data_IF_958231560203
#
_entry.id   IF_958231560203
#
_cell.length_a   1.000
_cell.length_b   1.000
_cell.length_c   1.000
_cell.angle_alpha   90.00
_cell.angle_beta   90.00
_cell.angle_gamma   90.00
#
_symmetry.space_group_name_H-M   'P 1'
#
loop_
_entity.id
_entity.type
_entity.pdbx_description
1 polymer ?
#
# COMPACT_ATOMS: atom_id res chain seq x y z
N UNK A 1 26.17 -13.65 32.19
CA UNK A 1 26.84 -13.20 30.49
C UNK A 1 25.51 -12.65 30.40
N UNK A 2 25.54 -11.39 29.27
CA UNK A 2 25.20 -10.07 28.96
C UNK A 2 23.43 -11.12 28.28
N UNK A 3 22.37 -10.17 28.87
CA UNK A 3 21.19 -10.72 28.45
C UNK A 3 20.79 -9.56 27.26
N UNK A 4 21.59 -9.01 26.94
CA UNK A 4 21.04 -7.14 25.93
C UNK A 4 22.68 -6.83 25.16
N UNK A 5 22.36 -6.56 23.93
CA UNK A 5 23.88 -6.06 23.21
C UNK A 5 23.64 -4.55 23.47
N UNK A 6 25.05 -4.26 22.80
CA UNK A 6 24.89 -2.51 22.86
C UNK A 6 23.97 -1.85 21.97
N UNK A 7 23.77 -3.08 20.63
CA UNK A 7 22.65 -1.83 20.18
C UNK A 7 21.33 -2.35 20.68
N UNK A 8 21.07 -2.74 21.41
CA UNK A 8 19.83 -2.72 21.99
C UNK A 8 19.25 -1.02 22.47
N UNK A 9 17.64 -1.10 22.16
CA UNK A 9 17.04 0.11 22.81
C UNK A 9 16.32 -0.18 23.84
N UNK A 10 16.99 1.04 24.90
CA UNK A 10 16.22 1.43 26.21
C UNK A 10 14.97 1.48 26.36
N UNK A 11 14.18 1.49 27.23
CA UNK A 11 12.91 2.14 27.73
C UNK A 11 13.09 3.60 27.25
N UNK A 12 13.83 4.29 27.68
CA UNK A 12 13.79 6.02 27.28
C UNK A 12 13.99 6.10 25.74
N UNK A 13 14.99 5.74 24.98
CA UNK A 13 15.52 5.64 23.51
C UNK A 13 13.92 5.50 23.01
N UNK A 14 13.75 4.14 23.31
CA UNK A 14 11.40 3.89 22.78
C UNK A 14 10.48 4.99 23.10
N UNK A 15 10.69 5.85 23.83
CA UNK A 15 9.81 7.00 24.25
C UNK A 15 10.15 8.07 23.75
N UNK A 16 11.14 8.30 22.86
CA UNK A 16 11.77 9.26 22.32
C UNK A 16 11.64 8.78 21.01
N UNK A 17 11.82 7.73 20.39
CA UNK A 17 11.62 7.11 19.29
C UNK A 17 9.33 7.28 18.50
N UNK A 18 8.98 7.03 19.90
CA UNK A 18 7.22 7.27 19.83
C UNK A 18 6.81 8.16 19.95
N UNK A 19 7.61 9.33 20.54
CA UNK A 19 7.66 10.60 21.06
C UNK A 19 6.21 10.21 22.01
N UNK A 20 5.91 9.32 23.10
CA UNK A 20 4.92 8.82 23.63
C UNK A 20 5.22 9.45 25.41
N UNK A 21 4.96 9.69 26.71
CA UNK A 21 5.54 9.76 27.86
C UNK A 21 5.43 8.01 28.24
N UNK A 22 5.69 7.72 29.13
CA UNK A 22 6.13 6.62 29.79
C UNK A 22 4.99 5.61 30.28
N UNK A 23 3.92 6.42 30.50
CA UNK A 23 2.32 6.09 31.10
C UNK A 23 1.81 5.46 29.48
N UNK A 24 1.79 6.70 28.61
CA UNK A 24 1.28 6.53 27.39
C UNK A 24 1.57 4.95 26.26
N UNK A 25 3.04 5.45 26.52
CA UNK A 25 3.87 3.79 25.92
C UNK A 25 3.37 2.58 26.56
N UNK A 26 3.36 2.37 27.51
CA UNK A 26 2.58 1.03 28.60
C UNK A 26 1.54 1.18 28.22
N UNK A 27 0.41 1.83 28.03
CA UNK A 27 -0.56 1.63 27.53
C UNK A 27 -1.31 1.06 26.24
N UNK A 28 -0.07 1.98 25.46
CA UNK A 28 -0.17 1.35 23.72
C UNK A 28 0.84 0.25 23.69
N UNK A 29 1.23 -0.29 24.74
CA UNK A 29 2.46 -1.67 24.46
C UNK A 29 1.40 -2.20 24.89
N UNK A 30 0.28 -2.32 25.60
CA UNK A 30 -0.40 -3.54 26.07
C UNK A 30 -1.50 -3.70 25.06
N UNK A 31 -2.23 -2.32 24.31
CA UNK A 31 -3.12 -2.42 22.85
C UNK A 31 -2.37 -2.92 22.20
N UNK A 32 -1.36 -2.40 21.71
CA UNK A 32 -0.52 -3.50 20.71
C UNK A 32 -0.33 -5.16 20.94
N UNK A 33 -0.58 -5.31 22.45
CA UNK A 33 -0.44 -6.86 22.82
C UNK A 33 -1.97 -7.27 22.42
N UNK A 34 -2.59 -6.62 23.01
CA UNK A 34 -4.17 -7.50 22.81
C UNK A 34 -4.52 -7.24 21.45
N UNK A 35 -4.25 -6.52 20.66
CA UNK A 35 -4.71 -6.82 19.25
C UNK A 35 -4.04 -7.21 18.16
N UNK A 36 -2.87 -7.29 18.36
CA UNK A 36 -2.10 -8.57 17.12
C UNK A 36 -1.41 -9.87 18.17
N UNK A 37 -2.08 -9.95 19.83
CA UNK A 37 -1.88 -11.74 20.10
C UNK A 37 -0.63 -11.40 20.31
N UNK A 38 0.14 -10.84 21.14
CA UNK A 38 1.44 -10.74 21.53
C UNK A 38 1.38 -10.78 23.63
N UNK A 39 2.04 -11.81 24.06
CA UNK A 39 2.11 -11.23 25.16
C UNK A 39 2.96 -10.29 25.72
N UNK A 40 3.12 -9.53 26.43
CA UNK A 40 3.76 -8.66 27.45
C UNK A 40 5.02 -8.98 27.66
N UNK A 41 5.13 -10.60 28.08
CA UNK A 41 6.16 -10.98 28.40
C UNK A 41 7.83 -11.13 27.47
N UNK A 42 7.33 -11.66 25.93
CA UNK A 42 8.04 -11.08 25.12
C UNK A 42 8.99 -10.15 24.81
N UNK A 43 8.46 -9.21 25.17
CA UNK A 43 8.96 -7.75 25.31
C UNK A 43 9.89 -8.16 26.52
N UNK A 44 10.05 -8.69 27.41
CA UNK A 44 10.59 -8.53 28.33
C UNK A 44 12.20 -9.76 28.58
N UNK A 45 13.59 -9.18 29.39
CA UNK A 45 14.22 -9.90 29.19
C UNK A 45 14.61 -10.76 29.96
N UNK A 46 13.45 -11.32 31.28
CA UNK A 46 13.41 -12.48 31.68
C UNK A 46 11.70 -12.65 31.51
N UNK A 47 11.24 -13.20 30.58
CA UNK A 47 10.11 -13.88 30.28
C UNK A 47 9.07 -14.56 31.60
N UNK A 48 9.99 -14.66 32.26
CA UNK A 48 9.23 -15.56 33.63
C UNK A 48 8.82 -14.34 34.71
N UNK A 49 9.10 -13.14 34.62
CA UNK A 49 9.16 -12.45 35.16
C UNK A 49 8.96 -10.92 35.15
N UNK A 50 7.36 -10.19 35.09
CA UNK A 50 6.82 -9.26 34.47
C UNK A 50 7.47 -7.78 34.90
N UNK A 51 8.14 -8.17 36.18
CA UNK A 51 8.87 -6.67 36.52
C UNK A 51 10.51 -6.90 36.17
N UNK A 52 10.59 -7.45 35.49
CA UNK A 52 12.19 -7.31 34.66
C UNK A 52 11.98 -6.35 33.36
N UNK A 53 13.29 -5.74 32.97
CA UNK A 53 13.69 -4.50 32.01
C UNK A 53 12.82 -4.91 30.51
N UNK A 54 12.62 -4.14 30.02
CA UNK A 54 12.55 -4.45 28.76
C UNK A 54 13.39 -5.00 27.48
N UNK A 55 13.12 -5.82 26.50
CA UNK A 55 14.22 -6.53 26.07
C UNK A 55 13.53 -5.37 23.83
N UNK A 56 14.30 -4.50 23.33
CA UNK A 56 14.16 -3.95 22.16
C UNK A 56 14.95 -4.01 21.50
N UNK A 57 15.32 -5.36 20.97
CA UNK A 57 16.56 -5.20 20.15
C UNK A 57 15.98 -4.54 19.06
N UNK A 58 17.37 -4.19 17.84
CA UNK A 58 16.77 -3.22 16.85
C UNK A 58 15.92 -3.49 15.62
N UNK A 59 15.79 -4.93 15.70
CA UNK A 59 15.03 -5.55 14.61
C UNK A 59 13.55 -5.53 14.77
N UNK A 60 12.78 -5.73 16.10
CA UNK A 60 11.93 -5.34 16.64
C UNK A 60 11.29 -3.53 16.96
N UNK A 61 12.63 -3.11 18.12
CA UNK A 61 12.61 -1.81 18.43
C UNK A 61 11.95 -0.93 17.22
N UNK A 62 12.55 -0.49 16.03
CA UNK A 62 11.93 0.17 14.97
C UNK A 62 10.46 0.03 14.94
N UNK A 63 10.13 -1.21 14.19
CA UNK A 63 8.87 -1.47 13.57
C UNK A 63 7.66 -1.22 14.93
N UNK A 64 8.17 -1.89 15.90
CA UNK A 64 7.05 -1.94 17.56
C UNK A 64 7.28 -0.05 17.44
N UNK A 65 8.19 0.50 17.43
CA UNK A 65 8.34 2.11 17.47
C UNK A 65 7.34 2.57 16.76
N UNK A 66 7.17 2.34 15.17
CA UNK A 66 6.59 2.88 13.92
C UNK A 66 5.09 2.52 14.44
N UNK A 67 4.72 1.37 14.52
CA UNK A 67 3.39 0.76 15.49
C UNK A 67 2.64 1.45 16.32
N UNK A 68 3.43 1.29 17.47
CA UNK A 68 3.13 2.38 18.78
C UNK A 68 2.61 3.77 18.71
N UNK A 69 3.69 4.83 17.41
CA UNK A 69 3.13 5.70 17.74
C UNK A 69 1.85 6.14 16.89
N UNK A 70 1.49 5.29 16.28
CA UNK A 70 0.40 5.57 15.27
C UNK A 70 -1.04 5.08 16.21
N UNK A 71 -0.78 4.03 17.12
CA UNK A 71 -1.54 2.85 17.47
C UNK A 71 -2.85 3.56 17.67
N UNK A 72 -2.83 4.76 18.53
CA UNK A 72 -3.92 5.45 19.27
C UNK A 72 -4.68 5.95 18.15
N UNK A 73 -4.11 6.21 16.73
CA UNK A 73 -5.02 6.81 15.35
C UNK A 73 -5.78 5.72 14.75
N UNK A 74 -5.61 4.16 15.21
CA UNK A 74 -6.17 2.76 14.69
C UNK A 74 -7.54 3.08 14.79
N UNK A 75 -8.12 2.74 13.81
CA UNK A 75 -9.66 2.55 13.59
C UNK A 75 -10.09 1.54 14.85
N UNK A 76 -9.80 0.98 15.44
CA UNK A 76 -10.12 0.17 16.50
C UNK A 76 -9.31 0.33 17.58
N UNK A 77 -8.81 1.42 18.10
CA UNK A 77 -7.82 1.33 19.15
C UNK A 77 -8.55 1.20 20.51
N UNK A 78 -10.30 1.28 20.65
CA UNK A 78 -10.53 1.19 21.70
C UNK A 78 -11.18 -0.41 21.90
N UNK A 79 -11.12 -1.00 22.79
CA UNK A 79 -11.63 -1.85 22.83
C UNK A 79 -13.33 -2.53 22.26
N UNK A 80 -13.45 -1.56 22.86
CA UNK A 80 -15.45 -1.83 22.56
C UNK A 80 -15.56 -1.52 21.07
N UNK A 81 -14.95 -0.91 20.10
CA UNK A 81 -15.43 0.22 18.83
C UNK A 81 -16.36 -0.63 18.10
N UNK A 82 -17.21 -0.25 17.93
CA UNK A 82 -17.97 -0.92 17.16
C UNK A 82 -17.70 -1.07 15.59
N UNK A 83 -17.31 -2.22 14.98
CA UNK A 83 -16.81 -2.17 13.91
C UNK A 83 -17.96 -1.65 12.84
N UNK A 84 -19.11 -1.02 12.97
CA UNK A 84 -20.28 -0.40 12.12
C UNK A 84 -20.02 1.32 11.97
N UNK A 85 -18.59 1.66 13.05
CA UNK A 85 -18.36 2.95 13.46
C UNK A 85 -17.32 3.32 12.41
N UNK A 86 -16.77 2.12 11.72
CA UNK A 86 -15.56 2.60 10.76
C UNK A 86 -15.81 3.44 9.55
N UNK A 87 -14.96 4.24 9.30
CA UNK A 87 -15.17 5.06 8.08
C UNK A 87 -13.88 4.45 7.16
N UNK A 88 -14.07 4.66 5.79
CA UNK A 88 -12.94 4.42 5.27
C UNK A 88 -12.03 5.13 4.93
N UNK A 89 -12.21 6.49 5.18
CA UNK A 89 -11.37 7.99 5.34
C UNK A 89 -10.67 7.72 6.72
N UNK A 90 -11.24 7.08 7.95
CA UNK A 90 -9.82 6.58 9.01
C UNK A 90 -9.24 5.54 8.99
N UNK A 91 -9.33 5.08 8.12
CA UNK A 91 -8.74 3.44 7.86
C UNK A 91 -7.51 4.09 6.37
N UNK A 92 -7.95 5.33 5.40
CA UNK A 92 -6.93 5.65 4.98
C UNK A 92 -6.07 6.62 5.50
N UNK A 93 -6.48 7.44 6.42
CA UNK A 93 -5.62 7.91 7.17
C UNK A 93 -4.82 7.33 7.87
N UNK A 94 -5.25 6.72 9.28
CA UNK A 94 -4.23 5.84 9.40
C UNK A 94 -3.15 4.72 8.34
N UNK A 95 -3.84 3.83 7.51
CA UNK A 95 -2.34 3.48 6.67
C UNK A 95 -1.55 4.80 6.26
N UNK A 96 -2.40 5.93 5.64
CA UNK A 96 -1.29 7.09 4.78
C UNK A 96 -0.42 7.40 6.12
N UNK A 97 -0.46 7.71 7.40
CA UNK A 97 0.44 7.73 8.69
C UNK A 97 1.69 6.85 8.90
N UNK A 98 1.06 5.87 8.90
CA UNK A 98 1.98 4.91 8.89
C UNK A 98 3.21 5.16 7.64
N UNK A 99 2.50 4.73 6.65
CA UNK A 99 3.67 4.61 5.40
C UNK A 99 4.12 6.15 5.25
N UNK A 100 3.79 7.17 5.59
CA UNK A 100 4.37 8.33 5.73
C UNK A 100 5.47 8.21 6.52
N UNK A 101 5.35 7.78 7.48
CA UNK A 101 6.91 7.46 8.49
C UNK A 101 7.71 6.11 8.03
N UNK A 102 7.17 5.63 7.65
CA UNK A 102 8.34 4.54 6.73
C UNK A 102 8.76 5.00 5.47
N UNK A 103 8.74 6.00 4.52
CA UNK A 103 9.19 6.99 3.73
C UNK A 103 10.33 8.14 5.00
N UNK A 104 9.99 8.25 5.74
CA UNK A 104 10.59 9.42 6.66
C UNK A 104 11.59 9.58 7.62
N UNK A 105 10.77 8.40 8.28
CA UNK A 105 11.55 8.47 9.36
C UNK A 105 11.96 7.30 10.10
N UNK A 106 11.88 5.89 9.77
CA UNK A 106 12.83 4.59 9.97
C UNK A 106 14.00 4.92 9.09
N UNK A 107 14.82 3.78 9.84
CA UNK A 107 15.97 3.43 9.22
C UNK A 107 15.79 2.45 7.78
N UNK A 108 16.74 2.73 6.50
CA UNK A 108 17.29 1.83 5.69
C UNK A 108 16.71 1.17 5.42
N UNK A 109 16.83 0.08 6.16
CA UNK A 109 16.78 -1.42 6.10
C UNK A 109 15.46 -1.98 6.62
N UNK A 110 15.04 -1.02 7.56
CA UNK A 110 13.35 -1.20 8.03
C UNK A 110 12.35 -0.57 6.46
N UNK A 111 13.12 0.42 6.06
CA UNK A 111 12.22 0.94 4.75
C UNK A 111 12.06 -0.14 3.48
N UNK A 112 13.25 -0.76 3.17
CA UNK A 112 13.52 -1.60 2.25
C UNK A 112 12.49 -2.98 2.38
N UNK A 113 12.48 -3.53 4.07
CA UNK A 113 11.87 -5.24 4.40
C UNK A 113 10.49 -4.08 4.32
N UNK A 114 9.76 -3.52 4.84
CA UNK A 114 8.79 -3.23 4.67
C UNK A 114 7.85 -2.73 2.73
N UNK A 115 8.81 -2.58 2.12
CA UNK A 115 8.72 -2.07 0.47
C UNK A 115 8.66 -3.68 -0.02
N UNK A 116 9.17 -4.96 0.65
CA UNK A 116 9.55 -5.88 -0.15
C UNK A 116 7.87 -6.55 0.44
N UNK A 117 7.62 -5.99 1.03
CA UNK A 117 6.09 -7.31 1.66
C UNK A 117 4.91 -6.59 0.74
N UNK A 118 4.26 -7.53 -0.09
CA UNK A 118 3.24 -7.40 -0.31
C UNK A 118 1.54 -6.39 0.09
N UNK A 119 1.86 -6.27 1.26
CA UNK A 119 0.22 -5.79 1.75
C UNK A 119 0.43 -4.51 1.86
N UNK A 120 2.28 -3.64 1.46
CA UNK A 120 2.42 -2.15 1.34
C UNK A 120 1.60 -1.70 0.43
N UNK A 121 1.81 -2.09 -0.39
CA UNK A 121 1.12 -1.82 -1.83
C UNK A 121 0.06 -1.70 -1.87
N UNK A 122 -0.59 -2.69 -1.32
CA UNK A 122 -2.21 -2.60 -0.90
C UNK A 122 -2.69 -1.71 0.11
N UNK A 123 -1.94 -1.09 0.97
CA UNK A 123 -2.20 -0.16 2.59
C UNK A 123 -2.37 1.04 1.52
N UNK A 124 -0.92 1.77 0.44
CA UNK A 124 -0.95 2.79 -0.39
C UNK A 124 -1.91 2.90 -1.13
N UNK A 125 -2.55 1.94 -1.77
CA UNK A 125 -3.75 1.91 -2.41
C UNK A 125 -5.38 2.32 -1.78
N UNK A 126 -5.02 1.47 -0.68
CA UNK A 126 -6.81 1.64 0.41
C UNK A 126 -6.06 3.21 0.66
N UNK A 127 -5.10 3.93 0.82
CA UNK A 127 -4.52 5.35 1.09
C UNK A 127 -5.06 6.12 0.05
N UNK A 128 -4.35 5.96 -0.87
CA UNK A 128 -4.99 6.86 -2.14
C UNK A 128 -6.49 7.21 -2.67
N UNK A 129 -6.54 5.53 -2.47
CA UNK A 129 -8.15 5.52 -3.69
C UNK A 129 -9.52 5.90 -2.14
N UNK A 130 -9.46 5.54 -1.14
CA UNK A 130 -10.80 5.33 -0.25
C UNK A 130 -11.06 6.58 -0.42
N UNK A 131 -10.64 7.85 -0.37
CA UNK A 131 -11.80 8.87 -0.11
C UNK A 131 -12.45 9.17 -1.73
N UNK A 132 -11.86 9.18 -2.60
CA UNK A 132 -12.12 9.40 -4.22
C UNK A 132 -13.09 7.98 -4.46
N UNK A 133 -13.25 7.13 -3.73
CA UNK A 133 -14.16 6.05 -3.90
C UNK A 133 -15.45 6.05 -3.43
N UNK A 134 -15.09 6.90 -1.89
CA UNK A 134 -16.27 7.20 -1.77
C UNK A 134 -17.28 8.75 -2.25
N UNK A 135 -16.59 9.64 -2.65
CA UNK A 135 -16.89 10.74 -3.28
C UNK A 135 -17.76 10.47 -4.90
N UNK A 136 -16.97 9.19 -5.54
CA UNK A 136 -17.71 8.71 -6.80
C UNK A 136 -18.83 8.23 -6.61
N UNK A 137 -18.50 7.31 -5.42
CA UNK A 137 -19.19 6.08 -5.02
C UNK A 137 -20.99 6.93 -4.88
N UNK A 138 -20.74 8.45 -3.55
CA UNK A 138 -21.61 9.36 -3.24
C UNK A 138 -22.60 9.79 -4.41
N UNK A 139 -21.56 10.57 -5.41
CA UNK A 139 -22.03 11.22 -6.76
C UNK A 139 -23.25 10.33 -7.72
N UNK A 140 -22.38 8.83 -7.71
CA UNK A 140 -23.52 7.95 -8.62
C UNK A 140 -25.00 7.69 -7.75
N UNK A 141 -24.79 7.50 -6.34
CA UNK A 141 -26.12 7.30 -5.42
C UNK A 141 -26.77 8.65 -5.94
N UNK A 142 -26.53 9.81 -5.87
CA UNK A 142 -27.42 10.46 -5.83
C UNK A 142 -27.78 11.05 -7.58
N UNK A 143 -27.06 10.69 -8.57
CA UNK A 143 -27.28 10.66 -9.73
C UNK A 143 -28.65 9.98 -10.16
N UNK A 144 -28.67 8.63 -9.18
CA UNK A 144 -29.64 7.28 -9.63
C UNK A 144 -30.76 8.01 -9.55
N UNK A 145 -30.33 9.35 -8.20
CA UNK A 145 -32.18 9.31 -7.35
C UNK A 145 -32.42 10.89 -7.96
N UNK A 146 -31.94 11.81 -8.57
CA UNK A 146 -32.13 13.05 -8.83
C UNK A 146 -32.09 13.20 -10.32
N UNK A 147 -31.79 12.53 -11.43
CA UNK A 147 -32.01 12.71 -12.46
C UNK A 147 -33.71 12.43 -13.46
N UNK A 148 -33.75 13.34 -13.86
CA UNK A 148 -35.00 13.03 -14.56
C UNK A 148 -35.67 12.79 -15.87
N UNK A 149 -34.41 13.01 -16.76
CA UNK A 149 -34.57 12.97 -18.54
C UNK A 149 -33.54 11.77 -18.36
N UNK A 150 -33.06 10.71 -17.53
CA UNK A 150 -31.90 9.86 -18.08
C UNK A 150 -32.80 8.25 -17.87
N UNK A 151 -32.42 7.39 -18.51
CA UNK A 151 -32.08 5.76 -17.80
C UNK A 151 -31.49 5.18 -17.34
N UNK A 152 -31.77 5.90 -15.94
CA UNK A 152 -31.59 4.94 -14.15
C UNK A 152 -31.12 3.65 -14.74
N UNK A 153 -32.04 3.08 -15.32
CA UNK A 153 -31.90 1.48 -15.46
C UNK A 153 -30.37 0.87 -16.58
N UNK A 154 -30.58 1.60 -17.78
CA UNK A 154 -29.27 1.43 -18.50
C UNK A 154 -28.39 1.45 -17.89
N UNK A 155 -27.88 2.28 -17.07
CA UNK A 155 -27.02 3.04 -16.26
C UNK A 155 -26.26 1.67 -15.22
N UNK A 156 -27.79 1.49 -14.44
CA UNK A 156 -27.29 0.20 -13.23
C UNK A 156 -27.37 -0.82 -14.12
N UNK A 157 -27.61 -1.48 -15.06
CA UNK A 157 -27.54 -2.74 -15.89
C UNK A 157 -26.08 -2.43 -16.66
N UNK A 158 -25.05 -1.20 -16.67
CA UNK A 158 -24.00 -1.08 -17.48
C UNK A 158 -22.80 -1.01 -16.07
N UNK A 159 -22.96 -0.08 -14.73
CA UNK A 159 -23.12 -0.69 -13.33
C UNK A 159 -22.80 -1.80 -12.76
N UNK A 160 -23.59 -2.46 -13.41
CA UNK A 160 -23.66 -4.31 -12.51
C UNK A 160 -22.42 -5.05 -13.54
N UNK A 161 -22.86 -4.61 -14.44
CA UNK A 161 -21.71 -5.58 -15.99
C UNK A 161 -20.26 -5.32 -15.42
N UNK A 162 -19.95 -4.03 -15.02
CA UNK A 162 -18.45 -4.05 -14.68
C UNK A 162 -18.14 -4.34 -13.35
N UNK A 163 -19.25 -4.08 -12.51
CA UNK A 163 -18.89 -4.94 -11.18
C UNK A 163 -18.60 -6.37 -11.30
N UNK A 164 -19.52 -7.26 -11.84
CA UNK A 164 -19.50 -8.48 -11.99
C UNK A 164 -18.23 -8.67 -12.94
N UNK A 165 -17.41 -8.06 -13.69
CA UNK A 165 -15.92 -8.01 -14.58
C UNK A 165 -14.96 -7.65 -13.32
N UNK A 166 -15.04 -6.82 -12.56
CA UNK A 166 -14.44 -6.65 -11.44
C UNK A 166 -14.12 -7.73 -10.25
N UNK A 167 -15.36 -8.51 -9.70
CA UNK A 167 -15.90 -9.66 -8.84
C UNK A 167 -15.04 -10.61 -9.45
N UNK A 168 -14.57 -11.14 -10.54
CA UNK A 168 -14.23 -12.54 -11.27
C UNK A 168 -13.03 -11.71 -11.02
N UNK A 169 -12.47 -11.19 -12.05
CA UNK A 169 -11.28 -10.38 -11.76
C UNK A 169 -10.23 -10.68 -10.19
N UNK A 170 -11.06 -10.26 -9.33
CA UNK A 170 -10.46 -10.28 -7.77
C UNK A 170 -10.57 -11.99 -7.48
N UNK A 171 -11.74 -12.52 -7.82
CA UNK A 171 -11.42 -13.93 -7.77
C UNK A 171 -10.30 -14.69 -8.36
N UNK A 172 -10.41 -14.26 -9.52
CA UNK A 172 -9.34 -15.34 -10.49
C UNK A 172 -8.05 -14.56 -10.28
N UNK A 173 -7.44 -13.55 -9.58
CA UNK A 173 -6.61 -13.10 -9.22
C UNK A 173 -6.25 -13.82 -8.01
N UNK A 174 -6.66 -14.07 -7.08
CA UNK A 174 -6.64 -14.71 -5.73
C UNK A 174 -6.59 -15.94 -6.52
N UNK A 175 -7.31 -16.95 -6.74
CA UNK A 175 -7.13 -18.04 -6.99
C UNK A 175 -5.76 -18.79 -8.26
N UNK A 176 -4.94 -17.80 -9.15
CA UNK A 176 -4.26 -17.66 -9.71
C UNK A 176 -2.62 -17.55 -8.56
N UNK A 177 -3.05 -16.37 -8.00
CA UNK A 177 -1.85 -16.36 -6.80
C UNK A 177 -1.99 -17.72 -5.67
N UNK A 178 -3.03 -18.04 -5.12
CA UNK A 178 -2.70 -19.50 -4.76
C UNK A 178 -2.28 -20.77 -5.33
N UNK A 179 -2.62 -20.81 -6.58
CA UNK A 179 -2.15 -21.96 -7.35
C UNK A 179 -0.87 -21.60 -7.51
N UNK A 180 -0.30 -20.64 -8.52
CA UNK A 180 0.88 -20.34 -7.81
C UNK A 180 2.18 -20.51 -6.75
N UNK A 181 1.85 -20.34 -5.51
CA UNK A 181 2.23 -20.49 -4.50
C UNK A 181 2.18 -22.59 -4.32
N UNK A 182 1.19 -22.73 -4.31
CA UNK A 182 0.85 -24.21 -4.09
C UNK A 182 2.35 -24.81 -5.17
N UNK A 183 2.24 -23.81 -6.46
CA UNK A 183 3.32 -24.89 -7.47
C UNK A 183 4.30 -24.49 -7.01
N UNK A 184 4.99 -23.11 -6.46
CA UNK A 184 6.40 -22.69 -6.49
C UNK A 184 6.63 -23.84 -5.14
N UNK A 185 6.37 -24.37 -3.97
CA UNK A 185 6.17 -25.18 -2.60
C UNK A 185 6.83 -26.45 -3.21
N UNK A 186 5.99 -27.00 -3.88
CA UNK A 186 5.90 -28.25 -5.07
C UNK A 186 7.45 -28.47 -5.76
N UNK A 187 7.64 -27.14 -6.47
CA UNK A 187 9.24 -26.91 -7.51
C UNK A 187 9.95 -27.01 -6.32
N UNK A 188 10.02 -26.32 -5.09
CA UNK A 188 11.07 -25.68 -3.72
C UNK A 188 11.55 -27.71 -2.95
N UNK A 189 10.28 -27.76 -2.90
CA UNK A 189 10.42 -29.25 -2.37
C UNK A 189 11.12 -30.43 -3.05
N UNK A 190 10.78 -30.59 -4.15
CA UNK A 190 11.88 -31.35 -5.73
C UNK A 190 12.89 -30.95 -5.77
N UNK A 191 13.41 -29.62 -5.71
CA UNK A 191 15.16 -28.89 -6.27
C UNK A 191 15.49 -29.11 -4.78
N UNK A 192 14.71 -28.55 -3.37
CA UNK A 192 15.81 -27.93 -2.74
C UNK A 192 15.39 -28.76 -1.25
N UNK A 193 14.79 -29.89 -1.38
CA UNK A 193 13.87 -30.69 -0.25
C UNK A 193 13.63 -30.06 0.97
N UNK A 194 12.93 -28.62 0.87
CA UNK A 194 12.43 -27.46 1.55
C UNK A 194 10.91 -27.84 1.79
N UNK A 195 10.32 -28.38 3.18
CA UNK A 195 9.64 -29.16 3.34
C UNK A 195 8.17 -28.27 3.40
N UNK A 196 8.51 -26.77 4.19
CA UNK A 196 7.05 -25.94 4.21
C UNK A 196 8.23 -24.38 4.58
N UNK A 197 6.94 -23.29 4.48
CA UNK A 197 7.58 -22.37 4.79
C UNK A 197 6.63 -22.15 6.27
N UNK A 198 7.48 -20.97 6.81
CA UNK A 198 6.87 -21.34 8.38
C UNK A 198 5.57 -20.41 7.99
N UNK A 199 4.68 -20.45 9.47
CA UNK A 199 2.98 -19.89 9.41
C UNK A 199 3.52 -18.42 9.35
N UNK A 200 4.82 -17.88 9.76
CA UNK A 200 5.16 -16.15 9.61
C UNK A 200 5.13 -16.05 8.43
N UNK A 201 6.12 -16.58 7.67
CA UNK A 201 6.04 -16.33 6.07
C UNK A 201 4.77 -15.94 5.17
N UNK A 202 4.32 -17.36 5.44
CA UNK A 202 2.68 -17.25 5.20
C UNK A 202 2.09 -16.40 5.04
N UNK A 203 2.04 -15.80 6.04
CA UNK A 203 1.13 -14.62 6.91
C UNK A 203 1.94 -12.84 6.23
N UNK A 204 3.34 -13.03 6.25
CA UNK A 204 3.91 -12.38 5.80
C UNK A 204 3.77 -11.81 3.81
N UNK A 205 2.95 -12.83 3.44
CA UNK A 205 2.89 -12.73 1.94
C UNK A 205 1.94 -12.44 1.85
N UNK A 206 0.89 -12.03 2.42
CA UNK A 206 -0.04 -11.83 2.34
C UNK A 206 -0.53 -10.73 1.65
N UNK A 207 -1.21 -10.40 0.54
CA UNK A 207 -1.68 -9.05 0.13
C UNK A 207 -3.11 -8.33 0.79
N UNK A 208 -3.94 -8.95 0.97
CA UNK A 208 -5.00 -8.28 1.46
C UNK A 208 -4.88 -7.98 3.48
N UNK A 209 -4.07 -7.65 3.86
CA UNK A 209 -3.73 -7.15 5.00
C UNK A 209 -3.34 -5.70 5.10
N UNK A 210 -4.23 -5.28 6.70
CA UNK A 210 -3.57 -4.33 6.67
C UNK A 210 -1.82 -3.97 6.84
N UNK A 211 -1.19 -2.75 6.84
CA UNK A 211 0.27 -2.40 6.75
C UNK A 211 0.45 -3.01 8.48
N UNK A 212 -0.23 -2.69 9.45
CA UNK A 212 -0.28 -2.62 10.80
C UNK A 212 0.08 -4.71 10.87
N UNK A 213 -0.69 -5.17 10.59
CA UNK A 213 -1.08 -6.38 10.66
C UNK A 213 0.21 -7.03 9.98
N UNK A 214 0.82 -6.18 8.51
CA UNK A 214 2.07 -7.32 7.96
C UNK A 214 3.30 -6.52 9.26
N UNK A 215 3.09 -5.70 9.94
CA UNK A 215 4.15 -4.97 10.23
C UNK A 215 4.58 -5.60 11.73
N UNK A 216 2.90 -6.25 13.00
CA UNK A 216 3.19 -7.28 13.44
C UNK A 216 3.77 -8.25 13.18
N UNK A 217 3.60 -9.07 12.24
CA UNK A 217 3.85 -10.13 11.29
C UNK A 217 5.22 -10.48 11.53
N UNK A 218 5.82 -9.20 11.17
CA UNK A 218 7.23 -8.73 10.53
C UNK A 218 8.05 -8.80 12.31
N UNK A 219 7.15 -8.38 13.52
CA UNK A 219 7.69 -8.19 14.44
C UNK A 219 8.27 -9.40 15.11
N UNK A 220 6.73 -10.22 14.84
CA UNK A 220 7.02 -11.89 15.72
C UNK A 220 7.96 -12.34 14.83
N UNK A 221 8.69 -12.41 13.59
CA UNK A 221 9.02 -13.08 12.57
C UNK A 221 11.01 -12.68 13.45
N UNK A 222 10.92 -11.15 13.22
CA UNK A 222 12.46 -10.96 14.08
C UNK A 222 12.20 -11.18 15.33
N UNK A 223 11.40 -11.20 16.22
CA UNK A 223 11.65 -11.74 17.44
C UNK A 223 12.12 -13.06 17.92
N UNK A 224 11.35 -14.15 17.07
CA UNK A 224 12.30 -15.59 16.96
C UNK A 224 13.25 -15.62 16.30
N UNK A 225 13.80 -14.64 15.47
CA UNK A 225 15.64 -14.52 15.37
C UNK A 225 16.12 -13.82 16.88
N UNK A 226 15.76 -12.89 17.01
CA UNK A 226 16.25 -12.55 18.29
C UNK A 226 16.69 -13.07 19.35
N UNK A 227 15.35 -14.33 20.07
CA UNK A 227 15.12 -14.98 21.39
C UNK A 227 16.38 -16.11 21.00
N UNK A 228 16.65 -16.65 19.53
CA UNK A 228 17.44 -17.82 19.18
C UNK A 228 18.88 -17.37 19.25
N UNK A 229 19.27 -15.83 18.86
CA UNK A 229 20.63 -15.19 19.27
C UNK A 229 20.89 -14.95 20.36
N UNK A 230 19.53 -15.07 21.43
CA UNK A 230 20.18 -14.03 22.83
C UNK A 230 20.30 -15.72 23.43
N UNK A 231 19.74 -16.77 23.20
CA UNK A 231 20.09 -18.16 23.84
C UNK A 231 21.60 -18.96 23.49
N UNK A 232 21.96 -18.56 21.99
CA UNK A 232 23.25 -18.98 21.42
C UNK A 232 23.81 -17.63 21.63
N UNK A 233 24.18 -16.65 22.37
CA UNK A 233 24.51 -15.83 22.82
C UNK A 233 25.20 -14.58 21.78
N UNK A 234 24.74 -13.43 22.14
CA UNK A 234 24.82 -12.43 20.96
C UNK A 234 26.36 -12.38 20.48
N UNK A 235 26.53 -11.98 19.85
CA UNK A 235 27.94 -11.57 18.81
C UNK A 235 27.72 -10.65 18.90
N UNK A 236 29.08 -9.68 19.31
CA UNK A 236 29.32 -8.59 19.04
C UNK A 236 29.54 -8.16 17.65
N UNK A 237 28.64 -7.31 17.52
CA UNK A 237 28.68 -7.02 15.79
C UNK A 237 30.21 -6.39 16.01
N UNK A 238 30.41 -5.41 16.89
CA UNK A 238 31.98 -5.10 16.73
C UNK A 238 33.03 -6.35 16.11
N UNK A 239 32.57 -7.51 17.00
CA UNK A 239 33.76 -8.70 16.65
C UNK A 239 33.31 -9.43 15.15
N UNK A 240 32.12 -9.42 14.96
CA UNK A 240 31.80 -9.85 13.80
C UNK A 240 32.05 -8.86 12.76
N UNK A 241 32.57 -7.98 12.63
CA UNK A 241 33.31 -7.28 12.05
C UNK A 241 34.85 -6.84 11.81
N UNK A 242 35.43 -7.29 13.07
CA UNK A 242 36.50 -7.13 13.11
C UNK A 242 37.34 -8.66 12.40
N UNK A 243 36.42 -9.73 12.97
CA UNK A 243 36.40 -10.58 11.83
C UNK A 243 36.78 -11.06 10.28
N UNK A 244 35.75 -10.21 9.89
CA UNK A 244 35.50 -9.92 8.41
C UNK A 244 36.19 -9.30 7.82
N UNK A 245 36.61 -8.05 8.35
CA UNK A 245 37.53 -7.11 8.24
C UNK A 245 39.23 -7.76 8.21
N UNK A 246 39.62 -8.73 9.29
CA UNK A 246 40.32 -9.00 9.13
C UNK A 246 41.18 -10.66 8.24
N UNK A 247 39.33 -11.43 7.94
CA UNK A 247 39.47 -12.45 6.86
C UNK A 247 39.64 -11.80 5.35
N UNK A 248 39.25 -10.44 5.01
CA UNK A 248 39.66 -9.68 3.86
C UNK A 248 40.42 -8.82 3.83
N UNK A 249 40.88 -8.42 4.64
CA UNK A 249 42.83 -7.99 4.70
C UNK A 249 43.98 -9.18 4.28
N UNK A 250 43.10 -10.19 4.66
CA UNK A 250 44.19 -11.17 4.02
C UNK A 250 44.11 -11.54 2.62
N UNK A 251 42.77 -11.01 1.85
CA UNK A 251 43.09 -10.68 0.31
C UNK A 251 43.51 -9.47 0.16
N UNK A 252 44.54 -8.83 1.04
CA UNK A 252 44.87 -7.45 0.66
C UNK A 252 43.22 -6.28 0.23
N UNK A 253 42.20 -6.41 0.51
CA UNK A 253 40.96 -5.75 0.54
C UNK A 253 40.86 -4.82 1.77
N UNK A 254 40.46 -4.02 1.94
CA UNK A 254 40.09 -3.41 3.41
C UNK A 254 38.51 -3.01 2.83
N UNK A 255 37.89 -3.61 3.98
CA UNK A 255 35.72 -3.57 4.07
C UNK A 255 35.91 -2.67 5.17
N UNK A 256 35.12 -1.38 4.46
CA UNK A 256 34.39 -0.45 5.06
C UNK A 256 32.59 -0.55 4.93
N UNK A 257 32.09 -0.43 6.11
CA UNK A 257 30.61 -0.28 6.14
C UNK A 257 30.07 0.91 5.50
N UNK A 258 29.82 1.00 4.58
CA UNK A 258 29.02 2.80 3.92
C UNK A 258 28.10 2.81 4.08
N UNK A 259 27.17 3.57 4.14
CA UNK A 259 25.64 3.96 4.46
C UNK A 259 25.34 4.85 2.82
N UNK A 260 24.12 4.63 2.64
CA UNK A 260 23.40 5.41 1.35
C UNK A 260 24.08 6.66 1.22
N UNK A 261 25.11 7.11 1.64
CA UNK A 261 25.76 8.53 1.67
C UNK A 261 27.29 8.48 1.23
N UNK A 262 27.61 7.27 1.19
CA UNK A 262 28.94 6.94 1.30
C UNK A 262 29.79 7.34 2.47
N UNK A 263 29.17 7.68 3.53
CA UNK A 263 29.42 7.78 5.28
C UNK A 263 30.16 6.36 5.21
N UNK A 264 31.16 6.16 6.06
CA UNK A 264 31.30 5.27 6.36
C UNK A 264 31.07 5.13 8.11
N UNK A 265 30.14 3.74 8.56
CA UNK A 265 29.50 3.33 9.14
C UNK A 265 30.33 2.63 10.14
N UNK A 266 31.25 1.56 9.43
CA UNK A 266 31.78 1.02 10.45
C UNK A 266 33.51 0.88 9.63
N UNK A 267 34.64 1.66 10.28
CA UNK A 267 36.06 1.17 9.69
C UNK A 267 36.84 1.22 10.61
N UNK A 268 37.46 0.35 11.63
CA UNK A 268 38.41 0.33 12.41
C UNK A 268 38.32 1.53 13.28
N UNK A 269 36.87 2.15 13.92
CA UNK A 269 37.10 3.04 14.63
C UNK A 269 37.13 2.59 16.35
N UNK A 270 37.99 2.58 16.90
CA UNK A 270 38.24 2.97 18.51
C UNK A 270 37.51 2.15 19.01
N UNK A 271 36.15 3.48 18.92
CA UNK A 271 35.12 3.85 19.73
C UNK A 271 34.26 3.87 18.99
N UNK A 272 33.13 3.45 18.70
CA UNK A 272 32.20 4.04 17.15
C UNK A 272 30.65 4.03 18.35
N UNK A 273 29.77 4.70 17.94
CA UNK A 273 28.83 5.00 18.59
C UNK A 273 27.76 4.46 18.30
N UNK A 274 26.75 4.43 19.28
CA UNK A 274 25.33 3.38 19.59
C UNK A 274 24.89 3.34 18.07
N UNK A 275 24.55 4.68 17.48
CA UNK A 275 23.97 5.00 16.16
C UNK A 275 24.98 4.20 15.25
N UNK A 276 26.53 4.46 15.13
CA UNK A 276 26.47 3.87 13.99
C UNK A 276 27.04 2.50 14.18
N UNK A 277 27.25 1.52 15.29
CA UNK A 277 26.66 0.39 15.50
C UNK A 277 25.36 -0.37 15.25
N UNK A 278 24.69 0.46 15.53
CA UNK A 278 22.96 -0.38 14.80
C UNK A 278 22.90 -0.16 13.18
N UNK A 279 23.78 0.75 12.81
CA UNK A 279 23.55 1.39 11.38
C UNK A 279 24.19 -0.12 10.86
N UNK A 280 26.02 -0.37 11.21
CA UNK A 280 26.16 -1.69 10.38
C UNK A 280 25.70 -2.76 11.00
N UNK A 281 24.80 -3.10 12.17
CA UNK A 281 24.01 -4.20 12.61
C UNK A 281 22.84 -3.97 11.59
N UNK A 282 22.31 -3.22 11.21
CA UNK A 282 21.12 -3.17 10.57
C UNK A 282 21.68 -3.52 8.74
N UNK A 283 22.57 -3.08 8.25
CA UNK A 283 23.42 -2.94 6.96
C UNK A 283 24.18 -4.82 7.10
N UNK A 284 24.91 -5.24 8.26
CA UNK A 284 25.52 -6.17 8.04
C UNK A 284 25.13 -7.46 8.39
N UNK A 285 23.71 -7.41 9.25
CA UNK A 285 23.60 -8.77 10.03
C UNK A 285 22.15 -8.66 9.39
N UNK A 286 21.38 -7.73 9.59
CA UNK A 286 19.86 -7.94 9.10
C UNK A 286 19.92 -7.58 7.49
N UNK A 287 20.52 -6.81 7.28
CA UNK A 287 20.66 -6.84 5.54
C UNK A 287 21.07 -7.71 4.43
N UNK A 288 21.53 -9.03 5.08
CA UNK A 288 21.69 -9.76 4.55
C UNK A 288 20.28 -10.68 4.06
N UNK A 289 19.22 -10.65 4.95
CA UNK A 289 17.74 -11.01 4.97
C UNK A 289 17.15 -10.44 3.78
N UNK A 290 17.43 -9.39 3.46
CA UNK A 290 16.84 -8.59 2.47
C UNK A 290 16.37 -9.07 1.02
N UNK A 291 15.37 -8.91 0.53
CA UNK A 291 15.11 -9.15 -1.19
C UNK A 291 15.06 -7.77 -1.43
N UNK A 292 16.51 -7.83 -2.29
CA UNK A 292 16.74 -6.62 -2.85
C UNK A 292 16.34 -6.37 -4.33
N UNK A 293 15.72 -7.65 -4.60
CA UNK A 293 15.20 -7.80 -5.85
C UNK A 293 13.54 -7.30 -6.33
N UNK A 294 12.73 -7.72 -4.80
CA UNK A 294 11.55 -7.64 -4.46
C UNK A 294 11.51 -6.40 -4.17
N UNK A 295 12.09 -5.53 -3.63
CA UNK A 295 12.03 -4.67 -2.79
C UNK A 295 12.11 -3.23 -3.94
N UNK A 296 12.95 -3.53 -4.84
CA UNK A 296 13.40 -2.52 -6.01
C UNK A 296 12.14 -2.55 -7.44
N UNK A 297 11.22 -3.91 -7.62
CA UNK A 297 10.03 -3.98 -8.18
C UNK A 297 8.88 -3.67 -7.20
N UNK A 298 8.61 -3.38 -6.12
CA UNK A 298 7.81 -2.96 -5.35
C UNK A 298 8.07 -1.17 -5.15
N UNK A 299 9.42 -0.74 -4.97
CA UNK A 299 9.28 0.35 -4.81
C UNK A 299 9.20 1.43 -5.81
N UNK A 300 9.91 0.32 -7.40
CA UNK A 300 9.32 0.97 -8.57
C UNK A 300 7.83 0.79 -9.14
N UNK A 301 6.79 0.23 -8.26
CA UNK A 301 5.44 0.41 -8.47
C UNK A 301 4.81 1.17 -7.83
N UNK A 302 5.09 1.37 -6.67
CA UNK A 302 5.07 2.52 -5.69
C UNK A 302 5.15 3.99 -6.23
N UNK A 303 6.50 3.67 -6.87
CA UNK A 303 6.47 5.01 -7.22
C UNK A 303 6.10 5.66 -9.27
N UNK A 304 5.72 5.03 -9.83
CA UNK A 304 4.39 4.56 -10.62
C UNK A 304 3.19 4.72 -10.07
N UNK A 305 2.31 4.35 -9.09
CA UNK A 305 1.39 4.41 -8.65
C UNK A 305 1.17 5.76 -7.98
N UNK A 306 1.75 5.83 -7.02
CA UNK A 306 1.80 7.65 -6.72
C UNK A 306 1.91 8.99 -8.02
N UNK A 307 2.95 8.12 -8.92
CA UNK A 307 2.89 9.61 -10.04
C UNK A 307 1.61 9.22 -11.47
N UNK A 308 1.04 8.41 -10.82
CA UNK A 308 -0.56 7.55 -11.74
C UNK A 308 -1.42 8.57 -10.83
N UNK A 309 -1.14 8.56 -9.64
CA UNK A 309 -2.59 8.81 -8.60
C UNK A 309 -2.01 10.29 -8.55
N UNK A 310 -0.90 10.73 -8.83
CA UNK A 310 -1.22 12.85 -9.07
C UNK A 310 -1.15 13.27 -10.25
N UNK A 311 -1.22 11.98 -11.17
CA UNK A 311 -1.91 12.88 -12.95
C UNK A 311 -3.36 12.68 -12.65
N UNK A 312 -3.58 11.23 -12.12
CA UNK A 312 -5.23 11.15 -12.14
C UNK A 312 -6.07 12.46 -11.20
N UNK A 313 -7.25 12.87 -11.96
CA UNK A 313 -8.20 14.05 -11.57
C UNK A 313 -9.41 12.91 -11.78
N UNK A 314 -10.47 13.80 -10.94
CA UNK A 314 -12.04 13.16 -11.02
C UNK A 314 -12.28 13.83 -12.62
N UNK A 315 -13.17 13.86 -13.54
CA UNK A 315 -13.86 14.44 -14.57
C UNK A 315 -13.88 15.97 -14.35
N UNK A 316 -14.91 16.05 -13.45
CA UNK A 316 -15.17 17.85 -12.89
C UNK A 316 -13.92 17.93 -12.85
N UNK A 317 -12.77 17.88 -12.38
CA UNK A 317 -11.41 18.49 -12.04
C UNK A 317 -10.61 18.55 -13.69
N UNK A 318 -10.76 17.30 -14.08
CA UNK A 318 -10.50 17.31 -15.35
C UNK A 318 -11.19 18.76 -16.72
N UNK A 319 -12.26 18.52 -16.28
CA UNK A 319 -12.92 19.75 -17.25
C UNK A 319 -12.35 20.97 -16.76
N UNK A 320 -12.07 21.05 -15.45
CA UNK A 320 -11.91 22.69 -14.86
C UNK A 320 -10.35 23.00 -15.37
N UNK A 321 -9.80 22.33 -15.43
CA UNK A 321 -8.30 22.60 -16.01
C UNK A 321 -8.08 21.88 -17.65
N UNK A 322 -9.19 21.92 -18.43
CA UNK A 322 -9.04 21.72 -19.57
C UNK A 322 -8.79 20.59 -20.14
N UNK A 323 -8.52 19.54 -19.02
CA UNK A 323 -7.96 17.87 -19.67
C UNK A 323 -8.73 17.24 -20.04
N UNK A 324 -9.90 17.34 -19.84
CA UNK A 324 -10.69 16.28 -20.04
C UNK A 324 -10.97 16.23 -21.48
N UNK A 325 -10.70 15.09 -21.90
CA UNK A 325 -11.42 14.83 -23.45
C UNK A 325 -12.12 13.84 -23.63
N UNK A 326 -13.32 14.51 -23.34
CA UNK A 326 -14.94 13.69 -23.60
C UNK A 326 -14.99 13.17 -25.13
N UNK A 327 -14.84 12.00 -25.61
CA UNK A 327 -14.71 11.14 -26.67
C UNK A 327 -15.98 12.13 -27.56
N UNK A 328 -16.36 12.54 -28.43
CA UNK A 328 -16.78 13.49 -28.95
C UNK A 328 -17.66 12.38 -29.63
N UNK A 329 -18.65 11.99 -30.25
CA UNK A 329 -19.27 11.63 -31.21
C UNK A 329 -18.38 11.19 -32.34
N UNK A 330 -17.67 12.44 -32.93
CA UNK A 330 -16.42 12.92 -33.66
C UNK A 330 -15.73 11.59 -33.64
N UNK A 331 -14.94 11.31 -32.89
CA UNK A 331 -13.45 10.66 -32.40
C UNK A 331 -13.85 9.10 -32.98
N UNK A 332 -15.17 8.49 -32.54
CA UNK A 332 -15.61 7.29 -32.49
C UNK A 332 -16.58 7.14 -33.53
N UNK A 333 -17.18 8.12 -34.62
CA UNK A 333 -17.61 8.21 -35.55
C UNK A 333 -16.86 8.28 -36.67
N UNK A 334 -15.28 9.04 -36.58
CA UNK A 334 -14.02 8.80 -37.06
C UNK A 334 -13.41 7.14 -36.95
N UNK A 335 -12.88 7.09 -36.07
CA UNK A 335 -12.65 5.23 -35.90
C UNK A 335 -13.62 4.09 -36.43
N UNK A 336 -14.74 4.40 -36.47
CA UNK A 336 -16.06 3.88 -36.85
C UNK A 336 -16.38 3.95 -38.59
N UNK A 337 -15.82 5.34 -38.25
CA UNK A 337 -16.01 5.69 -40.32
C UNK A 337 -14.80 5.28 -40.93
N UNK A 338 -13.52 5.27 -40.14
CA UNK A 338 -12.34 4.58 -40.89
C UNK A 338 -12.24 2.73 -41.04
N UNK A 339 -12.85 2.31 -39.89
CA UNK A 339 -13.17 0.86 -40.20
C UNK A 339 -14.76 0.72 -41.13
N UNK A 340 -15.61 1.55 -41.28
CA UNK A 340 -16.43 1.52 -42.21
C UNK A 340 -16.12 1.78 -43.60
N UNK A 341 -15.09 3.08 -43.94
CA UNK A 341 -14.19 3.58 -44.96
C UNK A 341 -13.71 2.12 -45.51
N UNK A 342 -13.13 1.34 -44.76
CA UNK A 342 -12.26 0.24 -44.99
C UNK A 342 -13.20 -0.86 -45.89
N UNK A 343 -14.22 -1.03 -44.93
CA UNK A 343 -15.61 -1.72 -45.63
C UNK A 343 -16.30 -1.34 -46.70
N UNK A 344 -16.50 0.29 -46.93
CA UNK A 344 -17.26 1.19 -47.81
C UNK A 344 -16.32 1.25 -49.14
N UNK A 345 -14.70 1.14 -49.03
CA UNK A 345 -13.82 1.31 -49.97
C UNK A 345 -14.39 0.11 -51.11
N UNK A 346 -14.25 -1.11 -50.22
CA UNK A 346 -14.64 -2.70 -51.08
C UNK A 346 -16.71 -2.25 -51.69
N UNK A 347 -17.09 -1.56 -50.78
CA UNK A 347 -18.34 -1.16 -51.23
C UNK A 347 -18.78 -0.48 -51.87
N UNK A 348 -17.92 0.96 -52.49
CA UNK A 348 -17.89 2.50 -53.24
C UNK A 348 -17.22 1.92 -54.54
N UNK A 349 -16.73 0.89 -54.59
CA UNK A 349 -16.65 0.09 -55.85
C UNK A 349 -17.83 -0.25 -56.68
N UNK A 350 -18.08 -1.03 -55.74
CA UNK A 350 -19.74 -1.17 -56.54
C UNK A 350 -21.16 0.14 -56.28
N UNK A 351 -20.84 0.61 -55.18
CA UNK A 351 -22.01 1.79 -55.24
C UNK A 351 -21.57 3.12 -55.92
N UNK A 352 -19.93 3.19 -56.86
CA UNK A 352 -19.87 4.03 -57.62
C UNK A 352 -20.48 4.07 -59.03
N UNK A 353 -20.69 2.70 -59.63
CA UNK A 353 -21.43 2.33 -60.15
C UNK A 353 -23.07 2.57 -60.28
N UNK A 354 -23.28 2.77 -58.92
CA UNK A 354 -25.15 2.96 -58.56
C UNK A 354 -25.17 4.62 -58.07
N UNK A 355 -24.42 5.01 -58.24
CA UNK A 355 -23.90 6.93 -57.49
C UNK A 355 -24.50 7.42 -58.80
N UNK A 356 -23.44 7.48 -59.56
CA UNK A 356 -23.48 8.00 -61.39
C UNK A 356 -24.81 7.98 -62.09
N UNK A 357 -25.56 6.76 -61.34
CA UNK A 357 -27.71 7.16 -61.67
C UNK A 357 -28.55 7.46 -60.81
N UNK A 358 -27.71 8.05 -59.74
CA UNK A 358 -28.51 8.63 -58.81
C UNK A 358 -28.62 10.39 -58.08
N UNK A 359 -27.56 10.92 -58.95
CA UNK A 359 -27.49 12.63 -58.70
C UNK A 359 -28.71 13.40 -58.98
N UNK A 360 -28.85 12.94 -57.93
CA UNK A 360 -30.39 14.34 -57.15
C UNK A 360 -30.61 14.39 -56.32
N UNK A 361 -30.50 14.73 -55.18
CA UNK A 361 -31.23 15.59 -54.49
C UNK A 361 -30.50 15.38 -52.73
N UNK A 362 -30.53 16.86 -52.18
CA UNK A 362 -29.34 17.46 -51.09
C UNK A 362 -30.35 17.40 -49.98
N UNK A 363 -29.97 17.51 -48.65
CA UNK A 363 -29.75 17.81 -47.65
C UNK A 363 -30.48 16.48 -46.14
N UNK A 364 -29.21 16.96 -45.66
CA UNK A 364 -29.30 16.07 -43.70
C UNK A 364 -29.64 16.70 -43.00
N UNK A 365 -31.00 16.32 -42.16
CA UNK A 365 -31.59 17.27 -41.02
C UNK A 365 -31.01 17.13 -39.60
N UNK A 366 -29.39 16.82 -38.73
CA UNK A 366 -29.50 17.03 -37.90
C UNK A 366 -28.58 18.51 -37.22
N UNK A 367 -28.95 18.85 -36.01
CA UNK A 367 -28.10 19.93 -35.47
C UNK A 367 -27.20 19.29 -34.34
N UNK A 368 -25.96 19.00 -34.77
CA UNK A 368 -24.99 18.96 -34.29
C UNK A 368 -24.79 19.56 -32.99
N UNK A 369 -24.46 18.68 -32.03
CA UNK A 369 -23.64 20.19 -30.82
C UNK A 369 -22.31 20.40 -30.96
N UNK A 370 -22.47 22.01 -30.83
CA UNK A 370 -21.45 23.04 -31.16
C UNK A 370 -20.62 22.71 -30.01
N UNK A 371 -19.09 23.24 -30.25
CA UNK A 371 -18.16 23.30 -29.03
C UNK A 371 -18.50 24.22 -27.70
N UNK A 372 -19.18 25.13 -28.22
CA UNK A 372 -19.99 26.50 -26.98
C UNK A 372 -21.11 25.49 -26.25
N UNK A 373 -21.74 24.70 -26.57
CA UNK A 373 -22.78 23.42 -26.28
C UNK A 373 -22.29 22.47 -24.94
N UNK A 374 -20.78 21.86 -25.72
CA UNK A 374 -20.37 20.95 -24.66
C UNK A 374 -19.33 21.54 -23.96
N UNK A 375 -18.89 23.05 -23.44
CA UNK A 375 -18.58 23.83 -22.58
C UNK A 375 -19.54 23.97 -21.74
N UNK A 376 -20.28 24.31 -22.10
CA UNK A 376 -21.69 24.70 -21.14
C UNK A 376 -22.02 23.19 -20.53
N UNK A 377 -22.13 23.11 -21.15
CA UNK A 377 -22.55 21.22 -20.37
C UNK A 377 -21.42 20.88 -19.16
N UNK A 378 -20.43 20.79 -19.82
CA UNK A 378 -18.70 20.44 -18.67
C UNK A 378 -18.86 21.51 -17.79
N UNK A 379 -18.97 22.89 -17.99
CA UNK A 379 -19.37 23.68 -16.74
C UNK A 379 -20.18 23.66 -15.63
N UNK A 380 -21.12 23.28 -16.40
CA UNK A 380 -22.40 23.02 -15.65
C UNK A 380 -22.70 21.38 -15.15
N UNK A 381 -21.76 20.26 -15.22
CA UNK A 381 -21.41 19.66 -14.66
C UNK A 381 -20.64 19.32 -12.97
N UNK A 382 -19.43 20.15 -13.77
CA UNK A 382 -18.43 20.73 -12.08
C UNK A 382 -19.56 21.47 -11.09
N UNK A 383 -20.62 22.50 -11.68
CA UNK A 383 -21.18 23.12 -10.74
C UNK A 383 -22.16 22.71 -9.84
N UNK A 384 -22.52 20.94 -10.70
CA UNK A 384 -23.37 20.38 -9.66
C UNK A 384 -22.52 19.21 -9.12
N UNK A 385 -21.24 18.95 -9.27
CA UNK A 385 -20.25 17.73 -8.57
C UNK A 385 -20.05 18.96 -7.07
N UNK A 386 -19.49 19.81 -7.34
CA UNK A 386 -19.63 20.92 -5.98
C UNK A 386 -21.21 20.75 -5.17
N UNK A 387 -22.12 21.25 -6.10
CA UNK A 387 -23.74 20.92 -5.15
C UNK A 387 -23.31 20.25 -4.14
N UNK A 388 -23.24 18.86 -4.85
CA UNK A 388 -23.70 17.46 -4.30
C UNK A 388 -22.29 17.42 -3.02
N UNK A 389 -21.68 17.62 -3.29
CA UNK A 389 -20.38 18.03 -2.04
C UNK A 389 -20.59 19.16 -1.02
N UNK A 390 -21.29 19.15 -1.11
CA UNK A 390 -21.80 20.51 -0.24
C UNK A 390 -23.50 19.93 0.32
N UNK A 391 -24.24 20.09 -0.29
CA UNK A 391 -25.57 19.59 0.04
C UNK A 391 -25.79 17.74 0.23
N UNK A 392 -24.86 17.05 0.04
CA UNK A 392 -25.35 15.50 0.64
C UNK A 392 -24.20 15.05 1.60
N UNK A 393 -24.04 16.15 2.37
CA UNK A 393 -23.19 15.47 3.26
C UNK A 393 -23.36 13.86 4.24
N UNK A 394 -24.58 13.94 4.13
CA UNK A 394 -25.55 12.68 4.65
C UNK A 394 -25.18 11.53 3.93
N UNK A 395 -24.89 11.94 3.06
CA UNK A 395 -24.98 10.49 2.06
C UNK A 395 -23.71 10.16 2.01
N UNK A 396 -22.64 11.02 1.99
CA UNK A 396 -21.41 10.88 1.80
C UNK A 396 -21.15 10.75 3.12
N UNK A 397 -21.54 10.54 4.24
CA UNK A 397 -21.04 10.08 5.19
C UNK A 397 -22.08 8.65 5.49
N UNK A 398 -22.90 8.19 5.08
CA UNK A 398 -23.50 6.81 4.82
C UNK A 398 -22.66 5.87 4.26
N UNK A 399 -22.16 6.32 2.83
CA UNK A 399 -21.74 5.84 2.00
C UNK A 399 -19.74 5.51 2.57
N UNK A 400 -19.30 7.06 3.21
CA UNK A 400 -17.85 6.16 4.37
C UNK A 400 -18.13 5.50 4.60
N UNK A 401 -19.03 5.18 5.71
CA UNK A 401 -19.81 4.26 6.98
C UNK A 401 -19.29 2.79 5.91
N UNK A 402 -20.01 2.34 5.03
CA UNK A 402 -20.72 1.47 3.96
C UNK A 402 -19.38 0.99 3.79
N UNK A 403 -18.70 1.76 3.14
CA UNK A 403 -17.03 1.52 2.29
C UNK A 403 -16.38 1.04 3.51
N UNK A 404 -16.12 1.89 4.50
CA UNK A 404 -15.03 1.14 5.63
C UNK A 404 -15.56 -0.12 6.40
N UNK A 405 -17.10 -0.36 6.51
CA UNK A 405 -16.77 -1.83 6.98
C UNK A 405 -17.38 -2.87 6.17
N UNK A 406 -16.74 -2.16 4.63
CA UNK A 406 -16.58 -3.52 3.69
C UNK A 406 -15.15 -3.53 3.60
N UNK A 407 -14.13 -2.52 4.20
CA UNK A 407 -12.85 -2.31 4.22
C UNK A 407 -12.25 -3.29 5.51
N UNK A 408 -13.21 -3.72 6.16
CA UNK A 408 -12.74 -3.83 8.61
C UNK A 408 -12.55 -5.15 8.22
N UNK A 409 -12.56 -5.89 7.53
CA UNK A 409 -11.94 -7.51 7.07
C UNK A 409 -10.68 -6.96 7.13
N UNK A 410 -9.78 -5.99 6.33
CA UNK A 410 -8.48 -6.18 6.02
C UNK A 410 -7.81 -5.50 7.40
N UNK A 411 -8.76 -5.50 8.81
CA UNK A 411 -8.11 -5.15 10.05
C UNK A 411 -8.14 -5.82 10.97
N UNK A 412 -8.30 -7.30 10.54
CA UNK A 412 -8.65 -8.43 11.18
C UNK A 412 -7.55 -9.27 10.64
#
# INVERSE_FOLDING_TARGET
>A
MAKKREVDFSLNEMLELTGLTRKQFRDALLRFCDMYNFNLVDFKVDETNEKSDYFFPPEIAEPLGLMLKHIINHPLYRKNTDPTTVTATALADYNAGILKDVDESVPVYFNNVIYSLPGHLVAQEISDWSALFVRELTHFMVNLSSMENENIGATMKDFTRKLSKMNYYLYRGNYSMKRQDERNKQIEKELYNIDEDSEIDIRLQKQNLSIDRVLAELIRWEMEGAHHMREEGFPDLKEILDYENNRRRILGVKFQIMDKNDQVLFEDIPNPTIEQQRGGYYSFVLGQTLDIARFKINKSNSEKMKEYRKKWKAIDTQIEDGTFNESTVREEYRKAIMEEMEKIDERRKGLQEELDSLDGKEGAPFAFETDDDLKERQASYVDYCKKVDISEKSLYDIVNHFVGQAMYEFLK
#
